data_IF_180844700738
#
_entry.id   IF_180844700738
#
_cell.length_a   1.000
_cell.length_b   1.000
_cell.length_c   1.000
_cell.angle_alpha   90.00
_cell.angle_beta   90.00
_cell.angle_gamma   90.00
#
_symmetry.space_group_name_H-M   'P 1'
#
loop_
_entity.id
_entity.type
_entity.pdbx_description
1 polymer ?
#
# COMPACT_ATOMS: atom_id res chain seq x y z
N UNK A 1 -16.23 -72.55 31.14
CA UNK A 1 -14.54 -72.08 30.46
C UNK A 1 -14.72 -71.46 28.89
N UNK A 2 -15.76 -71.17 28.42
CA UNK A 2 -16.11 -70.06 27.06
C UNK A 2 -16.66 -68.98 27.23
N UNK A 3 -16.44 -68.20 28.36
CA UNK A 3 -17.24 -66.99 28.52
C UNK A 3 -15.76 -65.92 28.83
N UNK A 4 -14.85 -66.40 29.25
CA UNK A 4 -13.39 -65.98 29.06
C UNK A 4 -12.40 -65.21 27.97
N UNK A 5 -12.79 -66.56 26.60
CA UNK A 5 -12.41 -66.33 25.70
C UNK A 5 -13.17 -65.01 24.96
N UNK A 6 -14.50 -64.73 24.89
CA UNK A 6 -14.86 -63.87 24.45
C UNK A 6 -14.63 -61.92 24.79
N UNK A 7 -14.42 -62.40 26.37
CA UNK A 7 -13.73 -61.11 26.80
C UNK A 7 -12.61 -60.08 25.97
N UNK A 8 -11.33 -61.58 25.94
CA UNK A 8 -10.57 -61.22 25.62
C UNK A 8 -10.49 -60.59 23.71
N UNK A 9 -11.18 -61.51 23.14
CA UNK A 9 -11.33 -60.64 21.49
C UNK A 9 -12.21 -59.51 21.60
N UNK A 10 -12.71 -59.20 22.49
CA UNK A 10 -13.23 -57.56 22.44
C UNK A 10 -12.05 -56.57 22.81
N UNK A 11 -11.64 -56.88 24.25
CA UNK A 11 -10.35 -55.95 23.94
C UNK A 11 -9.23 -55.79 22.98
N UNK A 12 -8.96 -57.05 22.77
CA UNK A 12 -8.28 -57.15 20.92
C UNK A 12 -8.47 -56.40 19.69
N UNK A 13 -9.91 -56.19 20.09
CA UNK A 13 -10.59 -55.91 18.76
C UNK A 13 -10.68 -54.02 19.12
N UNK A 14 -10.48 -53.63 20.59
CA UNK A 14 -10.65 -52.22 20.86
C UNK A 14 -9.36 -51.54 20.86
N UNK A 15 -8.36 -52.56 20.77
CA UNK A 15 -7.09 -52.31 20.22
C UNK A 15 -6.50 -51.07 19.02
N UNK A 16 -7.38 -52.22 17.80
CA UNK A 16 -6.79 -51.76 17.10
C UNK A 16 -7.45 -50.51 16.16
N UNK A 17 -8.78 -49.95 17.12
CA UNK A 17 -8.87 -48.51 16.38
C UNK A 17 -7.99 -47.72 17.26
N UNK A 18 -7.03 -47.80 16.68
CA UNK A 18 -5.74 -46.28 16.90
C UNK A 18 -6.62 -45.67 16.11
N UNK A 19 -7.43 -45.20 16.57
CA UNK A 19 -7.67 -43.84 15.77
C UNK A 19 -6.64 -42.91 15.28
N UNK A 20 -6.00 -42.76 14.17
CA UNK A 20 -5.33 -42.37 13.30
C UNK A 20 -4.76 -40.99 13.82
N UNK A 21 -3.43 -41.38 14.87
CA UNK A 21 -3.03 -40.32 16.14
C UNK A 21 -2.94 -38.76 15.13
N UNK A 22 -3.48 -37.65 15.15
CA UNK A 22 -3.06 -36.21 14.51
C UNK A 22 -1.66 -36.13 15.07
N UNK A 23 -0.82 -36.03 13.71
CA UNK A 23 -0.11 -35.46 14.11
C UNK A 23 0.69 -34.29 14.20
N UNK A 24 1.41 -34.05 15.25
CA UNK A 24 2.09 -32.05 15.29
C UNK A 24 3.15 -31.62 14.97
N UNK A 25 3.28 -30.81 14.13
CA UNK A 25 4.50 -30.13 13.09
C UNK A 25 4.57 -28.99 13.27
N UNK A 26 5.90 -28.64 13.59
CA UNK A 26 6.14 -26.61 13.50
C UNK A 26 6.83 -26.89 12.06
N UNK A 27 6.45 -25.63 11.20
CA UNK A 27 6.63 -25.14 10.13
C UNK A 27 7.26 -23.66 10.67
N UNK A 28 8.85 -23.64 9.75
CA UNK A 28 9.59 -22.21 10.19
C UNK A 28 9.53 -21.88 8.75
N UNK A 29 9.11 -20.58 8.54
CA UNK A 29 9.05 -19.45 7.17
C UNK A 29 9.84 -18.48 7.57
N UNK A 30 10.79 -18.37 6.66
CA UNK A 30 11.46 -17.28 6.75
C UNK A 30 10.83 -16.01 5.82
N UNK A 31 10.48 -14.96 6.80
CA UNK A 31 9.78 -13.93 5.71
C UNK A 31 11.23 -12.67 5.17
N UNK A 32 11.96 -12.73 5.63
CA UNK A 32 13.55 -11.84 5.26
C UNK A 32 13.61 -12.32 3.51
N UNK A 33 13.50 -13.55 2.88
CA UNK A 33 13.46 -14.00 2.26
C UNK A 33 12.45 -14.31 0.78
N UNK A 34 12.71 -14.44 -0.59
CA UNK A 34 12.29 -14.64 -1.57
C UNK A 34 12.37 -16.13 -1.49
N UNK A 35 10.99 -16.48 -1.58
CA UNK A 35 9.88 -16.46 -2.09
C UNK A 35 8.93 -16.24 -0.40
N UNK A 36 9.28 -15.90 0.00
CA UNK A 36 8.03 -15.59 1.08
C UNK A 36 7.54 -14.42 1.50
N UNK A 37 8.11 -13.45 1.81
CA UNK A 37 7.76 -11.48 1.98
C UNK A 37 8.45 -10.88 1.27
N UNK A 38 9.61 -11.29 0.84
CA UNK A 38 10.52 -10.00 0.22
C UNK A 38 9.66 -9.43 -0.35
N UNK A 39 8.67 -9.39 -1.27
CA UNK A 39 7.94 -8.52 -2.10
C UNK A 39 6.77 -7.97 -1.64
N UNK A 40 6.56 -7.84 -0.18
CA UNK A 40 5.76 -7.51 0.84
C UNK A 40 6.23 -6.64 1.16
N UNK A 41 5.51 -4.84 1.01
CA UNK A 41 6.09 -3.81 1.72
C UNK A 41 5.76 -3.76 3.16
N UNK A 42 7.04 -3.31 3.34
CA UNK A 42 7.36 -3.62 4.77
C UNK A 42 6.62 -2.43 6.05
N UNK A 43 5.48 -1.32 5.45
CA UNK A 43 4.47 -0.71 5.89
C UNK A 43 2.97 -1.73 5.53
N UNK A 44 2.27 -1.90 6.69
CA UNK A 44 1.34 -2.43 6.07
C UNK A 44 1.23 -3.91 5.79
N UNK A 45 2.29 -4.51 5.79
CA UNK A 45 2.30 -6.30 5.85
C UNK A 45 1.70 -7.25 6.96
N UNK A 46 1.48 -8.02 6.52
CA UNK A 46 0.72 -8.67 7.78
C UNK A 46 0.92 -9.42 9.11
N UNK A 47 2.36 -8.78 9.47
CA UNK A 47 2.79 -8.77 10.97
C UNK A 47 2.76 -7.52 11.21
N UNK A 48 2.77 -6.48 10.58
CA UNK A 48 1.77 -5.13 11.05
C UNK A 48 0.68 -4.96 11.58
N UNK A 49 -0.06 -5.71 10.92
CA UNK A 49 -1.74 -5.79 10.70
C UNK A 49 -1.94 -6.51 12.21
N UNK A 50 -1.15 -7.76 12.33
CA UNK A 50 -1.29 -8.64 13.93
C UNK A 50 -0.48 -7.85 15.02
N UNK A 51 0.76 -6.27 14.67
CA UNK A 51 0.48 -6.14 16.14
C UNK A 51 -0.28 -4.98 15.94
N UNK A 52 -1.35 -4.19 15.09
CA UNK A 52 -1.68 -3.32 15.22
C UNK A 52 -3.00 -3.75 16.40
N UNK A 53 -3.35 -5.00 15.38
CA UNK A 53 -4.13 -5.98 16.33
C UNK A 53 -4.25 -5.44 17.70
N UNK A 54 -3.42 -6.30 17.92
CA UNK A 54 -2.72 -6.55 19.62
C UNK A 54 -2.62 -5.32 20.01
N UNK A 55 -2.09 -3.97 19.71
CA UNK A 55 -1.84 -2.55 20.55
C UNK A 55 -3.66 -2.17 20.24
N UNK A 56 -4.70 -2.84 20.11
CA UNK A 56 -5.70 -2.35 19.48
C UNK A 56 -7.02 -2.94 20.38
N UNK A 57 -5.94 -3.91 20.98
CA UNK A 57 -7.22 -4.61 21.98
C UNK A 57 -8.07 -5.72 20.57
N UNK A 58 -8.20 -5.95 19.63
CA UNK A 58 -8.64 -6.72 18.38
C UNK A 58 -8.41 -7.86 18.14
N UNK A 59 -7.02 -8.09 19.24
CA UNK A 59 -6.30 -9.98 18.86
C UNK A 59 -5.40 -10.26 19.85
N UNK A 60 -5.60 -11.09 20.40
CA UNK A 60 -4.66 -11.72 21.35
C UNK A 60 -3.97 -12.29 21.18
N UNK A 61 -2.23 -12.00 21.69
CA UNK A 61 -1.13 -12.69 21.61
C UNK A 61 -0.95 -13.28 22.92
N UNK A 62 0.39 -14.26 22.75
CA UNK A 62 0.49 -15.04 24.07
C UNK A 62 2.24 -15.30 24.05
N UNK A 63 2.61 -15.46 24.78
CA UNK A 63 3.94 -15.63 24.97
C UNK A 63 4.69 -17.08 24.03
N UNK A 64 5.49 -16.93 23.29
CA UNK A 64 6.26 -18.05 22.64
C UNK A 64 7.08 -18.74 23.20
N UNK A 65 6.34 -19.78 23.76
CA UNK A 65 7.53 -20.91 24.71
C UNK A 65 7.47 -22.05 24.21
N UNK A 66 7.40 -21.76 22.64
CA UNK A 66 8.20 -23.62 21.80
C UNK A 66 7.34 -25.05 22.00
N UNK A 67 5.98 -24.52 22.59
CA UNK A 67 5.21 -25.49 23.12
C UNK A 67 4.21 -25.34 22.08
N UNK A 68 3.81 -26.53 21.37
CA UNK A 68 2.51 -26.47 20.64
C UNK A 68 1.28 -26.02 20.99
N UNK A 69 1.08 -25.10 20.26
CA UNK A 69 -0.39 -24.21 20.20
C UNK A 69 -0.47 -23.51 21.61
N UNK A 70 0.47 -23.43 22.55
CA UNK A 70 0.34 -23.24 24.04
C UNK A 70 0.27 -21.42 24.07
N UNK A 71 -1.26 -21.04 24.45
CA UNK A 71 -1.71 -19.93 24.38
C UNK A 71 -2.00 -19.71 26.04
N UNK A 72 -1.00 -20.11 26.76
CA UNK A 72 -1.25 -20.02 28.48
C UNK A 72 -1.07 -18.60 29.08
N UNK A 73 0.07 -17.92 28.30
CA UNK A 73 0.21 -16.55 28.86
C UNK A 73 0.36 -15.59 27.92
N UNK A 74 -0.85 -14.47 27.95
CA UNK A 74 -1.09 -13.68 27.40
C UNK A 74 0.10 -12.53 27.91
N UNK A 75 0.43 -11.89 26.33
CA UNK A 75 0.87 -10.64 26.20
C UNK A 75 0.70 -9.73 25.48
N UNK A 76 0.57 -8.21 26.41
CA UNK A 76 0.42 -7.04 26.37
C UNK A 76 1.17 -6.58 25.12
N UNK A 77 0.36 -5.40 24.40
CA UNK A 77 1.28 -4.52 23.81
C UNK A 77 2.24 -3.85 24.09
N UNK A 78 2.43 -3.50 25.55
CA UNK A 78 3.22 -2.62 26.31
C UNK A 78 4.59 -3.38 26.43
N UNK A 79 4.29 -4.62 27.16
CA UNK A 79 5.29 -5.79 27.39
C UNK A 79 6.11 -5.93 26.24
N UNK A 80 5.62 -6.22 24.55
CA UNK A 80 6.04 -6.05 23.62
C UNK A 80 7.24 -5.06 23.28
N UNK A 81 6.75 -4.10 23.37
CA UNK A 81 7.31 -2.94 23.25
C UNK A 81 8.72 -2.77 24.51
N UNK A 82 8.44 -3.25 26.00
CA UNK A 82 9.33 -2.85 26.67
C UNK A 82 10.20 -4.31 25.89
N UNK A 83 10.86 -4.87 25.38
CA UNK A 83 11.71 -5.43 24.38
C UNK A 83 12.19 -5.04 23.78
N UNK A 84 11.82 -3.87 23.37
CA UNK A 84 12.55 -2.48 22.07
C UNK A 84 14.29 -2.71 22.44
N UNK A 85 14.34 -2.94 23.87
CA UNK A 85 15.77 -2.38 24.57
C UNK A 85 16.73 -3.70 24.02
N UNK A 86 16.39 -4.69 24.57
CA UNK A 86 17.08 -6.15 24.42
C UNK A 86 17.59 -6.28 22.84
N UNK A 87 16.51 -5.57 22.21
CA UNK A 87 17.18 -5.58 20.79
C UNK A 87 17.65 -4.59 19.44
N UNK A 88 18.18 -3.37 20.46
CA UNK A 88 18.50 -2.39 19.76
C UNK A 88 18.05 -1.50 19.19
N UNK A 89 16.38 -1.61 19.54
CA UNK A 89 15.44 -0.97 19.12
C UNK A 89 14.74 0.45 19.90
N UNK A 90 14.38 1.57 19.04
CA UNK A 90 14.12 2.63 19.45
C UNK A 90 12.27 1.93 19.64
N UNK A 91 11.89 1.22 18.66
CA UNK A 91 10.63 0.77 18.82
C UNK A 91 10.34 -0.99 18.27
N UNK A 92 9.68 -1.46 18.57
CA UNK A 92 9.20 -3.06 18.15
C UNK A 92 8.30 -2.78 16.59
N UNK A 93 8.69 -3.07 15.63
CA UNK A 93 7.75 -2.83 14.44
C UNK A 93 7.90 -3.93 13.89
N UNK A 94 6.71 -4.43 13.04
CA UNK A 94 5.86 -5.62 11.97
C UNK A 94 7.35 -6.11 11.37
N UNK A 95 7.83 -5.00 10.38
CA UNK A 95 8.56 -5.40 9.74
C UNK A 95 10.42 -6.32 11.09
N UNK A 96 10.53 -6.05 12.26
CA UNK A 96 11.57 -6.77 12.43
C UNK A 96 11.53 -8.00 12.96
N UNK A 97 9.95 -8.64 12.96
CA UNK A 97 9.71 -10.03 12.96
C UNK A 97 10.07 -10.80 11.49
N UNK A 98 11.22 -11.53 11.64
CA UNK A 98 11.97 -12.16 10.59
C UNK A 98 11.70 -13.53 10.28
N UNK A 99 10.49 -14.18 11.36
CA UNK A 99 10.29 -15.62 11.10
C UNK A 99 8.84 -15.80 11.49
N UNK A 100 8.01 -16.42 10.58
CA UNK A 100 7.34 -17.06 10.84
C UNK A 100 6.75 -18.71 11.29
N UNK A 101 6.37 -19.22 12.71
CA UNK A 101 6.20 -20.17 12.78
C UNK A 101 4.59 -20.80 12.70
N UNK A 102 4.20 -21.59 11.80
CA UNK A 102 3.13 -22.57 12.05
C UNK A 102 3.11 -23.48 12.82
N UNK A 103 1.97 -23.64 13.55
CA UNK A 103 1.86 -24.59 14.61
C UNK A 103 0.22 -26.08 13.81
N UNK A 104 1.03 -26.84 12.92
CA UNK A 104 0.47 -27.17 12.27
C UNK A 104 -0.11 -28.93 12.53
N UNK A 105 -1.44 -29.20 12.52
CA UNK A 105 -2.13 -30.75 12.83
C UNK A 105 -1.80 -31.37 11.24
N UNK A 106 -1.64 -32.57 11.36
CA UNK A 106 -0.68 -33.64 9.86
C UNK A 106 -2.07 -34.59 10.27
N UNK A 107 -2.65 -35.15 9.50
CA UNK A 107 -3.34 -36.06 9.02
C UNK A 107 -2.43 -36.96 8.09
N UNK A 108 -2.23 -38.02 8.21
CA UNK A 108 -0.82 -38.51 7.19
C UNK A 108 -2.35 -39.35 6.03
N UNK A 109 -3.29 -39.92 6.00
CA UNK A 109 -4.05 -40.69 5.65
C UNK A 109 -5.01 -39.58 4.29
N UNK A 110 -4.75 -38.57 5.03
CA UNK A 110 -5.97 -37.04 3.45
C UNK A 110 -4.14 -36.32 3.43
N UNK A 111 -3.29 -36.48 3.80
CA UNK A 111 -1.87 -35.82 3.61
C UNK A 111 -2.22 -34.35 3.46
N UNK A 112 -3.24 -34.10 4.76
CA UNK A 112 -3.93 -32.83 4.89
C UNK A 112 -3.74 -31.88 6.14
N UNK A 113 -3.44 -30.97 6.41
CA UNK A 113 -2.60 -29.80 7.19
C UNK A 113 -3.73 -29.02 7.63
N UNK A 114 -3.55 -29.04 9.35
CA UNK A 114 -4.67 -28.06 9.60
C UNK A 114 -3.77 -26.67 10.63
N UNK A 115 -3.94 -25.42 10.40
CA UNK A 115 -2.89 -24.57 11.41
C UNK A 115 -4.06 -24.29 12.51
N UNK A 116 -2.87 -24.32 13.83
CA UNK A 116 -3.85 -24.50 15.02
C UNK A 116 -3.29 -23.16 15.68
N UNK A 117 -2.29 -22.73 15.06
CA UNK A 117 -1.82 -21.49 15.70
C UNK A 117 -0.30 -20.78 14.68
N UNK A 118 -0.34 -19.48 15.05
CA UNK A 118 0.65 -19.27 14.13
C UNK A 118 1.68 -18.15 15.32
N UNK A 119 3.03 -17.81 15.00
CA UNK A 119 4.12 -17.10 15.77
C UNK A 119 4.65 -16.18 14.82
N UNK A 120 4.94 -15.05 15.16
CA UNK A 120 6.18 -14.23 14.78
C UNK A 120 7.04 -13.95 15.61
N UNK A 121 8.16 -14.26 14.77
CA UNK A 121 9.55 -14.21 15.96
C UNK A 121 10.36 -13.01 15.32
N UNK A 122 11.19 -12.39 16.24
CA UNK A 122 12.51 -12.20 16.48
C UNK A 122 13.72 -12.72 16.84
N UNK A 123 14.38 -13.04 16.03
CA UNK A 123 15.60 -13.42 16.81
C UNK A 123 16.84 -12.46 16.36
N UNK A 124 17.46 -12.33 18.02
CA UNK A 124 18.84 -11.16 17.40
C UNK A 124 19.90 -11.48 18.59
N UNK A 125 21.01 -11.57 18.60
CA UNK A 125 22.01 -11.69 19.43
C UNK A 125 21.61 -12.62 20.66
N UNK A 126 21.31 -13.38 20.21
CA UNK A 126 20.98 -15.18 21.15
C UNK A 126 19.69 -14.58 21.95
N UNK A 127 18.74 -13.46 21.74
CA UNK A 127 17.70 -13.27 22.30
C UNK A 127 16.45 -13.86 21.45
N UNK A 128 15.05 -13.34 22.04
CA UNK A 128 13.89 -14.52 20.94
C UNK A 128 12.89 -13.26 21.52
N UNK A 129 11.81 -13.15 20.50
CA UNK A 129 10.80 -12.61 21.17
C UNK A 129 9.87 -13.21 20.10
N UNK A 130 8.92 -13.98 20.45
CA UNK A 130 7.66 -14.55 19.56
C UNK A 130 6.48 -14.04 20.24
N UNK A 131 5.58 -13.79 19.31
CA UNK A 131 4.30 -13.78 20.13
C UNK A 131 3.09 -14.88 19.21
N UNK A 132 2.73 -15.66 20.38
CA UNK A 132 1.88 -16.41 19.47
C UNK A 132 0.95 -16.43 18.88
N UNK A 133 -0.40 -16.36 18.38
CA UNK A 133 -1.73 -16.11 18.10
C UNK A 133 -2.43 -17.60 17.73
N UNK A 134 -3.76 -17.93 18.53
CA UNK A 134 -4.40 -18.77 17.77
C UNK A 134 -4.89 -18.12 16.17
N UNK A 135 -4.73 -19.18 15.08
CA UNK A 135 -4.90 -19.24 14.04
C UNK A 135 -6.29 -18.73 13.58
N UNK A 136 -7.36 -18.85 13.87
CA UNK A 136 -8.34 -19.11 13.42
C UNK A 136 -8.66 -17.34 14.00
N UNK A 137 -8.55 -16.88 15.07
CA UNK A 137 -8.68 -15.42 15.16
C UNK A 137 -7.75 -14.79 14.39
N UNK A 138 -6.45 -14.71 14.35
CA UNK A 138 -5.54 -14.29 13.54
C UNK A 138 -5.98 -13.98 11.76
N UNK A 139 -6.82 -15.10 11.40
CA UNK A 139 -6.66 -15.85 10.27
C UNK A 139 -8.38 -14.64 10.15
N UNK A 140 -9.14 -14.45 10.87
CA UNK A 140 -10.44 -13.68 10.59
C UNK A 140 -9.37 -12.10 10.30
N UNK A 141 -8.74 -11.91 11.30
CA UNK A 141 -8.34 -10.17 11.67
C UNK A 141 -7.71 -9.69 10.57
N UNK A 142 -6.78 -10.60 9.84
CA UNK A 142 -6.17 -10.94 8.93
C UNK A 142 -7.02 -10.40 7.52
N UNK A 143 -7.58 -11.84 7.54
CA UNK A 143 -8.78 -11.70 6.37
C UNK A 143 -10.12 -10.32 6.04
N UNK A 144 -9.91 -10.11 7.33
CA UNK A 144 -10.73 -8.50 7.22
C UNK A 144 -9.88 -7.50 6.92
N UNK A 145 -8.29 -7.59 7.75
CA UNK A 145 -8.14 -6.29 7.38
C UNK A 145 -7.46 -6.16 5.45
N UNK A 146 -7.72 -7.24 5.09
CA UNK A 146 -7.09 -7.65 3.48
C UNK A 146 -8.45 -7.08 2.43
N UNK A 147 -9.36 -7.63 3.34
CA UNK A 147 -10.51 -7.59 2.59
C UNK A 147 -11.19 -5.71 2.69
N UNK A 148 -11.02 -5.07 3.88
CA UNK A 148 -11.17 -3.92 4.06
C UNK A 148 -10.37 -2.87 3.19
N UNK A 149 -8.81 -3.23 3.18
CA UNK A 149 -8.14 -2.66 2.38
C UNK A 149 -8.45 -2.62 1.02
N UNK A 150 -9.32 -4.05 0.39
CA UNK A 150 -9.65 -3.96 -1.12
C UNK A 150 -10.21 -3.05 -1.86
N UNK A 151 -11.03 -2.27 -1.54
CA UNK A 151 -12.23 -1.35 -1.86
C UNK A 151 -11.24 0.20 -2.31
N UNK A 152 -10.23 -0.04 -0.67
CA UNK A 152 -9.67 1.44 -0.84
C UNK A 152 -7.73 1.48 -1.64
N UNK A 153 -7.67 0.54 -1.88
CA UNK A 153 -6.30 0.02 -2.61
C UNK A 153 -6.19 1.17 -3.66
N UNK A 154 -7.15 1.70 -4.22
CA UNK A 154 -6.77 3.35 -4.92
C UNK A 154 -6.13 4.54 -3.75
N UNK A 155 -6.42 4.83 -2.60
CA UNK A 155 -5.88 5.36 -1.44
C UNK A 155 -4.97 4.70 -0.93
N UNK A 156 -4.77 3.71 -0.41
CA UNK A 156 -3.93 2.82 0.39
C UNK A 156 -3.03 1.70 0.42
N UNK A 157 -2.13 1.22 0.40
CA UNK A 157 -1.60 0.01 -0.03
C UNK A 157 -2.56 -1.26 1.10
N UNK A 158 -2.34 -2.12 0.15
CA UNK A 158 -3.18 -3.49 0.90
C UNK A 158 -2.64 -3.84 1.26
N UNK A 159 -3.44 -4.40 2.11
CA UNK A 159 -3.02 -4.80 3.66
C UNK A 159 -2.85 -6.04 3.97
N UNK A 160 -2.23 -6.73 4.56
CA UNK A 160 -2.19 -8.47 4.83
C UNK A 160 -2.25 -9.44 4.06
N UNK A 161 -1.85 -8.55 2.47
CA UNK A 161 -1.55 -9.42 1.50
C UNK A 161 0.12 -10.45 1.37
N UNK A 162 -0.03 -11.75 0.61
CA UNK A 162 1.12 -12.56 0.33
C UNK A 162 0.98 -11.88 -0.96
N UNK A 163 2.41 -11.89 -1.75
CA UNK A 163 2.38 -11.67 -3.08
C UNK A 163 3.32 -12.90 -3.44
N UNK A 164 2.48 -13.73 -4.77
CA UNK A 164 2.43 -14.82 -5.00
C UNK A 164 4.06 -15.34 -5.89
N UNK A 165 4.72 -15.91 -5.30
CA UNK A 165 6.41 -16.28 -5.55
C UNK A 165 6.66 -17.00 -7.58
N UNK A 166 5.04 -17.57 -7.40
CA UNK A 166 4.57 -18.10 -9.23
C UNK A 166 4.61 -16.68 -10.06
N UNK A 167 3.64 -15.98 -9.84
CA UNK A 167 3.58 -14.97 -10.11
C UNK A 167 3.75 -13.15 -9.28
N UNK A 168 4.29 -12.41 -9.43
CA UNK A 168 4.77 -11.18 -8.69
C UNK A 168 3.88 -10.14 -8.89
N UNK A 169 2.67 -10.56 -9.59
CA UNK A 169 1.45 -9.67 -9.98
C UNK A 169 0.24 -9.81 -9.30
N UNK A 170 0.02 -11.74 -8.74
CA UNK A 170 -0.72 -12.19 -8.26
C UNK A 170 -0.84 -11.89 -6.63
N UNK A 171 -2.23 -11.44 -5.60
CA UNK A 171 -1.72 -11.01 -4.63
C UNK A 171 -2.80 -11.74 -3.73
N UNK A 172 -2.66 -12.55 -3.03
CA UNK A 172 -3.62 -13.47 -2.20
C UNK A 172 -3.52 -12.74 -0.59
N UNK A 173 -4.82 -12.81 0.15
CA UNK A 173 -4.80 -12.98 1.26
C UNK A 173 -3.46 -13.71 1.89
N UNK A 174 -2.96 -13.39 3.12
CA UNK A 174 -1.57 -14.21 3.56
C UNK A 174 -2.36 -15.37 4.29
N UNK A 175 -3.41 -15.38 4.54
CA UNK A 175 -4.18 -16.59 5.03
C UNK A 175 -4.14 -18.20 3.64
N UNK A 176 -4.82 -17.03 2.80
CA UNK A 176 -4.91 -18.35 1.45
C UNK A 176 -3.42 -18.98 1.32
N UNK A 177 -2.23 -17.97 1.22
CA UNK A 177 -1.07 -18.43 0.44
C UNK A 177 -0.58 -19.29 1.76
N UNK A 178 -0.97 -19.35 2.86
CA UNK A 178 -0.23 -20.51 3.76
C UNK A 178 -0.94 -21.57 3.89
N UNK A 179 -2.88 -21.29 3.40
CA UNK A 179 -3.26 -22.92 3.39
C UNK A 179 -2.75 -23.22 1.85
N UNK A 180 -2.58 -23.03 0.76
CA UNK A 180 -2.26 -23.46 -1.01
C UNK A 180 -0.33 -23.15 -0.89
N UNK A 181 0.00 -23.67 1.25
CA UNK A 181 1.63 -23.69 0.80
C UNK A 181 2.57 -23.12 0.02
N UNK A 182 2.28 -22.07 -0.84
CA UNK A 182 2.83 -21.13 -1.59
C UNK A 182 4.04 -20.31 -0.73
N UNK A 183 4.74 -20.99 -0.17
CA UNK A 183 6.33 -20.73 0.26
C UNK A 183 7.00 -21.82 0.56
N UNK A 184 8.24 -20.82 0.66
CA UNK A 184 9.79 -21.46 1.24
C UNK A 184 9.58 -22.21 2.58
N UNK A 185 9.52 -22.96 3.48
CA UNK A 185 9.32 -23.30 4.59
C UNK A 185 10.60 -24.49 5.36
N UNK A 186 10.60 -24.44 6.76
CA UNK A 186 11.29 -25.95 6.81
C UNK A 186 10.66 -26.46 8.49
N UNK A 187 10.83 -27.93 8.25
CA UNK A 187 10.05 -28.72 9.28
C UNK A 187 11.13 -28.83 10.65
N UNK A 188 11.65 -28.13 11.40
CA UNK A 188 12.29 -28.21 12.71
C UNK A 188 11.76 -28.94 13.41
N UNK A 189 10.42 -29.50 13.40
CA UNK A 189 9.75 -30.18 14.68
C UNK A 189 8.95 -31.03 14.60
N UNK A 190 8.48 -32.46 14.87
CA UNK A 190 7.23 -32.92 14.58
C UNK A 190 6.91 -33.66 15.74
N UNK A 191 5.87 -34.06 15.89
CA UNK A 191 5.19 -35.21 16.87
C UNK A 191 4.94 -36.39 16.72
N UNK A 192 4.76 -37.70 17.29
CA UNK A 192 4.19 -38.58 16.19
C UNK A 192 4.49 -39.03 15.02
N UNK A 193 5.34 -38.19 13.90
CA UNK A 193 5.94 -38.51 12.49
C UNK A 193 6.92 -39.53 12.64
N UNK A 194 7.16 -40.96 11.83
CA UNK A 194 8.31 -41.04 11.41
C UNK A 194 8.95 -40.87 10.71
N UNK A 195 10.12 -40.84 10.77
CA UNK A 195 11.43 -40.24 9.77
C UNK A 195 11.39 -40.40 8.76
N UNK A 196 10.85 -41.62 8.09
CA UNK A 196 10.76 -41.47 6.04
C UNK A 196 10.05 -40.47 5.96
N UNK A 197 8.81 -40.13 6.51
CA UNK A 197 8.15 -39.70 6.76
C UNK A 197 7.70 -37.95 6.38
N UNK A 198 8.65 -37.66 7.74
CA UNK A 198 9.32 -36.47 8.10
C UNK A 198 10.22 -35.94 6.75
N UNK A 199 11.10 -37.20 6.17
CA UNK A 199 12.30 -36.92 5.09
C UNK A 199 10.94 -36.15 4.07
N UNK A 200 10.05 -37.48 3.55
CA UNK A 200 9.00 -36.51 2.14
C UNK A 200 8.67 -35.66 2.08
N UNK A 201 8.36 -35.30 3.66
CA UNK A 201 7.22 -33.60 3.72
C UNK A 201 8.65 -32.53 4.11
N UNK A 202 10.41 -32.94 4.23
CA UNK A 202 10.88 -31.86 4.06
C UNK A 202 11.48 -31.56 2.60
N UNK A 203 11.12 -32.80 1.84
CA UNK A 203 11.68 -32.76 0.35
C UNK A 203 10.63 -31.90 -0.53
N UNK A 204 9.72 -31.21 0.03
CA UNK A 204 8.32 -31.01 -1.08
C UNK A 204 8.37 -29.03 -0.66
N UNK A 205 9.38 -28.82 -0.55
CA UNK A 205 10.34 -26.90 -0.35
C UNK A 205 9.48 -27.03 -1.60
N UNK A 206 8.75 -25.88 -1.55
CA UNK A 206 8.31 -24.84 -2.58
C UNK A 206 9.58 -23.80 -3.03
N UNK A 207 9.70 -24.64 -4.88
CA UNK A 207 10.64 -23.74 -5.13
C UNK A 207 10.20 -22.55 -6.25
N UNK A 208 10.94 -21.44 -6.26
CA UNK A 208 9.96 -20.38 -6.88
C UNK A 208 11.29 -19.70 -7.82
N UNK A 209 10.02 -19.75 -9.23
CA UNK A 209 11.14 -19.26 -10.57
C UNK A 209 12.21 -18.01 -9.66
N UNK A 210 13.04 -18.07 -10.02
CA UNK A 210 14.23 -16.71 -9.88
C UNK A 210 13.70 -16.13 -10.98
N UNK A 211 13.27 -14.33 -10.87
CA UNK A 211 12.76 -13.96 -11.85
C UNK A 211 13.90 -12.57 -11.37
N UNK A 212 14.50 -12.14 -11.73
CA UNK A 212 15.10 -10.87 -11.69
C UNK A 212 14.31 -9.69 -11.76
N UNK A 213 13.44 -9.24 -10.68
CA UNK A 213 12.48 -8.15 -10.01
C UNK A 213 13.13 -7.19 -10.27
N UNK A 214 13.20 -6.17 -10.77
CA UNK A 214 13.29 -4.91 -10.35
C UNK A 214 11.96 -3.98 -10.90
N UNK A 215 10.86 -4.50 -9.64
CA UNK A 215 9.32 -4.54 -10.27
C UNK A 215 9.21 -3.08 -9.32
N UNK A 216 8.45 -2.19 -9.98
CA UNK A 216 7.57 -1.02 -9.51
C UNK A 216 6.57 -1.75 -9.36
N UNK A 217 5.47 -2.37 -8.01
CA UNK A 217 4.45 -3.13 -7.22
C UNK A 217 3.30 -2.68 -8.11
N UNK A 218 3.16 -4.16 -8.81
CA UNK A 218 1.46 -3.78 -9.57
C UNK A 218 0.28 -4.59 -8.40
N UNK A 219 -0.03 -4.44 -8.05
CA UNK A 219 -1.58 -5.00 -7.65
C UNK A 219 -2.49 -5.21 -9.00
N UNK A 220 -2.66 -6.58 -8.49
CA UNK A 220 -3.70 -7.20 -9.61
C UNK A 220 -5.28 -6.72 -9.13
N UNK A 221 -6.11 -5.95 -10.59
CA UNK A 221 -6.94 -5.59 -9.64
C UNK A 221 -8.09 -6.41 -10.22
N UNK A 222 -7.94 -7.01 -11.46
CA UNK A 222 -8.83 -7.85 -11.88
C UNK A 222 -8.22 -9.44 -12.83
N UNK A 223 -8.71 -10.19 -13.94
CA UNK A 223 -7.86 -11.49 -14.93
C UNK A 223 -6.64 -10.36 -15.73
N UNK A 224 -7.28 -9.07 -16.03
CA UNK A 224 -6.49 -8.68 -17.06
C UNK A 224 -5.89 -7.12 -16.69
N UNK A 225 -6.60 -6.44 -15.09
CA UNK A 225 -6.12 -4.95 -15.30
C UNK A 225 -4.80 -5.08 -13.36
N UNK A 226 -3.73 -4.54 -14.20
CA UNK A 226 -3.07 -3.99 -12.95
C UNK A 226 -2.75 -2.92 -12.90
N UNK A 227 -2.79 -2.11 -11.49
CA UNK A 227 -2.78 -1.00 -11.05
C UNK A 227 -1.42 -0.66 -10.12
N UNK A 228 -0.82 0.50 -10.14
CA UNK A 228 0.04 0.91 -9.20
C UNK A 228 -0.59 2.96 -8.80
N UNK A 229 0.15 2.92 -8.27
CA UNK A 229 0.05 4.09 -7.36
C UNK A 229 1.26 4.71 -7.81
N UNK A 230 1.10 6.16 -8.29
CA UNK A 230 2.52 7.06 -8.52
C UNK A 230 1.90 8.13 -8.32
N UNK A 231 2.47 9.50 -7.92
CA UNK A 231 3.01 10.77 -7.73
C UNK A 231 3.45 11.48 -8.81
N UNK A 232 3.14 12.20 -9.63
CA UNK A 232 3.59 12.97 -10.53
C UNK A 232 3.77 14.89 -10.01
N UNK A 233 4.80 15.20 -10.25
CA UNK A 233 5.05 16.81 -9.64
C UNK A 233 5.58 17.54 -11.10
N UNK A 234 3.87 18.74 -11.52
CA UNK A 234 3.74 19.20 -12.78
C UNK A 234 4.12 20.41 -12.20
N UNK A 235 5.68 21.18 -12.75
CA UNK A 235 5.81 22.29 -12.73
C UNK A 235 5.38 23.70 -13.74
N UNK A 236 4.21 24.10 -12.74
CA UNK A 236 3.45 24.88 -13.48
C UNK A 236 4.04 25.85 -14.17
N UNK A 237 5.30 26.59 -13.85
CA UNK A 237 5.75 27.64 -14.69
C UNK A 237 6.74 27.05 -15.61
N UNK A 238 6.84 25.84 -15.68
CA UNK A 238 7.95 25.23 -17.08
C UNK A 238 6.87 25.61 -18.58
N UNK A 239 7.79 26.40 -19.47
CA UNK A 239 7.28 26.65 -20.74
C UNK A 239 6.26 25.45 -21.56
N UNK A 240 6.74 24.11 -21.12
CA UNK A 240 5.65 23.00 -21.56
C UNK A 240 4.67 22.90 -21.10
N UNK A 241 4.42 23.35 -19.83
CA UNK A 241 3.27 23.50 -19.07
C UNK A 241 2.14 24.84 -19.08
N UNK A 242 2.67 25.72 -19.99
CA UNK A 242 1.95 27.08 -20.49
C UNK A 242 0.98 27.17 -20.48
N UNK A 243 -0.04 26.44 -21.59
CA UNK A 243 -1.17 26.35 -21.27
C UNK A 243 -2.45 26.63 -19.98
N UNK A 244 -1.23 25.50 -18.73
CA UNK A 244 -2.33 25.33 -17.14
C UNK A 244 -1.77 26.47 -16.93
N UNK A 245 -0.86 27.40 -17.17
CA UNK A 245 -0.29 28.73 -16.36
C UNK A 245 -0.50 29.85 -16.49
N UNK A 246 -1.58 29.98 -17.60
CA UNK A 246 -1.78 31.05 -18.31
C UNK A 246 -2.78 32.25 -17.59
N UNK A 247 -2.22 33.73 -17.85
CA UNK A 247 -3.13 34.77 -17.13
C UNK A 247 -3.07 34.51 -15.59
N UNK A 248 -2.54 35.06 -14.73
CA UNK A 248 -2.88 35.17 -13.14
C UNK A 248 -2.39 33.62 -12.47
N UNK A 249 -2.48 32.80 -13.27
CA UNK A 249 -1.56 31.82 -12.96
C UNK A 249 -2.81 30.63 -13.36
N UNK A 250 -3.36 30.59 -14.11
CA UNK A 250 -5.02 30.24 -13.89
C UNK A 250 -5.42 28.89 -13.98
N UNK A 251 -4.90 27.50 -13.72
CA UNK A 251 -5.45 26.26 -13.21
C UNK A 251 -5.40 26.51 -11.73
N UNK A 252 -4.33 26.90 -10.56
CA UNK A 252 -4.34 27.20 -9.84
C UNK A 252 -5.08 28.54 -9.03
N UNK A 253 -5.17 29.30 -10.26
CA UNK A 253 -6.01 30.48 -9.50
C UNK A 253 -7.66 29.50 -9.23
N UNK A 254 -7.84 28.96 -10.78
CA UNK A 254 -9.77 28.76 -10.41
C UNK A 254 -9.74 27.36 -8.84
N UNK A 255 -8.28 26.83 -9.06
CA UNK A 255 -8.78 25.83 -7.64
C UNK A 255 -8.38 26.64 -6.42
N UNK A 256 -7.35 27.41 -5.92
CA UNK A 256 -7.78 28.51 -5.32
C UNK A 256 -9.08 29.38 -4.87
N UNK A 257 -9.78 30.00 -5.96
CA UNK A 257 -11.14 30.42 -5.87
C UNK A 257 -12.11 29.08 -5.72
N UNK A 258 -12.12 28.11 -6.23
CA UNK A 258 -13.01 27.24 -5.66
C UNK A 258 -12.91 26.79 -4.02
N UNK A 259 -11.32 26.81 -3.43
CA UNK A 259 -11.26 27.02 -1.70
C UNK A 259 -12.01 28.10 -1.46
N UNK A 260 -11.76 29.23 -2.13
CA UNK A 260 -11.92 30.39 -1.52
C UNK A 260 -13.60 30.56 -1.06
N UNK A 261 -14.13 29.87 -2.23
CA UNK A 261 -15.65 29.96 -1.82
C UNK A 261 -16.79 29.03 -1.86
N UNK A 262 -15.80 27.81 -0.84
CA UNK A 262 -16.07 26.76 -0.75
C UNK A 262 -16.85 25.39 -1.33
N UNK A 263 -16.32 25.51 -2.66
CA UNK A 263 -17.05 24.86 -3.36
C UNK A 263 -15.93 23.80 -3.67
N UNK A 264 -14.60 23.64 -3.26
CA UNK A 264 -13.68 22.50 -2.74
C UNK A 264 -13.55 22.70 -1.42
N UNK A 265 -13.33 21.26 -1.44
CA UNK A 265 -13.37 20.69 0.11
C UNK A 265 -11.35 20.52 0.43
N UNK A 266 -10.91 21.26 1.12
CA UNK A 266 -9.39 21.46 1.15
C UNK A 266 -9.38 20.07 2.25
N UNK A 267 -8.63 19.00 1.93
CA UNK A 267 -7.73 18.22 3.37
C UNK A 267 -6.45 18.22 3.32
N UNK A 268 -6.06 18.06 4.80
CA UNK A 268 -4.54 17.92 4.99
C UNK A 268 -3.50 17.87 3.85
N UNK A 269 -2.81 18.29 3.53
CA UNK A 269 -1.49 17.83 2.57
C UNK A 269 -0.35 17.24 3.49
N UNK A 270 -0.39 15.80 2.87
CA UNK A 270 0.66 14.80 3.29
C UNK A 270 1.62 15.12 2.08
N UNK A 271 3.09 14.57 2.40
CA UNK A 271 3.91 14.54 1.41
C UNK A 271 4.13 13.21 0.74
N UNK A 272 3.20 12.17 1.18
CA UNK A 272 3.07 11.35 0.49
C UNK A 272 1.70 10.47 0.70
N UNK A 273 0.88 10.58 -0.46
CA UNK A 273 -0.82 10.62 -0.14
C UNK A 273 -0.97 8.83 -0.28
N UNK A 274 0.28 7.87 0.24
CA UNK A 274 0.43 6.22 0.14
C UNK A 274 -0.84 5.31 1.19
N UNK A 275 -1.16 6.04 2.44
CA UNK A 275 -1.65 5.53 3.58
C UNK A 275 -2.48 5.89 4.12
N UNK A 276 -3.15 6.95 3.93
CA UNK A 276 -4.30 7.61 5.41
C UNK A 276 -5.29 7.79 4.07
N UNK A 277 -6.78 8.06 5.03
CA UNK A 277 -8.41 8.92 4.46
C UNK A 277 -7.70 10.28 4.60
N UNK A 278 -8.41 10.56 3.37
CA UNK A 278 -8.45 12.10 3.68
C UNK A 278 -8.93 13.29 4.66
N UNK A 279 -7.95 13.45 5.52
CA UNK A 279 -8.29 14.46 6.73
C UNK A 279 -8.47 15.77 6.45
N UNK A 280 -10.32 16.38 6.59
CA UNK A 280 -10.09 17.60 6.15
C UNK A 280 -10.07 18.87 6.76
N UNK A 281 -9.41 19.87 6.38
CA UNK A 281 -8.65 20.85 6.67
C UNK A 281 -9.39 21.53 7.54
N UNK A 282 -9.49 21.78 8.98
CA UNK A 282 -10.01 23.11 9.61
C UNK A 282 -10.07 24.29 8.86
N UNK A 283 -11.31 25.21 8.44
CA UNK A 283 -11.94 26.03 8.25
C UNK A 283 -11.02 27.16 8.49
N UNK A 284 -10.60 27.85 9.83
CA UNK A 284 -10.09 28.56 10.23
C UNK A 284 -8.59 28.49 9.85
N UNK A 285 -7.91 27.28 10.09
CA UNK A 285 -6.93 26.91 9.71
C UNK A 285 -5.96 27.15 8.23
N UNK A 286 -7.38 26.87 7.69
CA UNK A 286 -7.30 27.22 5.84
C UNK A 286 -7.10 28.71 5.40
N UNK A 287 -7.99 29.45 6.28
CA UNK A 287 -8.62 30.93 5.60
C UNK A 287 -6.94 31.43 6.12
N UNK A 288 -6.51 31.26 7.41
CA UNK A 288 -5.05 31.70 7.79
C UNK A 288 -3.69 31.75 7.08
N UNK A 289 -3.94 30.65 5.78
CA UNK A 289 -3.10 30.14 4.90
C UNK A 289 -3.16 30.76 3.45
N UNK A 290 -4.18 30.98 3.06
CA UNK A 290 -4.44 31.89 2.13
C UNK A 290 -4.12 33.52 2.06
N UNK A 291 -3.41 33.41 2.91
CA UNK A 291 -3.01 35.13 3.35
C UNK A 291 -1.18 35.14 3.74
N UNK A 292 -0.57 36.12 3.20
CA UNK A 292 0.87 35.87 4.04
C UNK A 292 1.39 37.46 3.86
N UNK A 293 2.02 37.92 4.68
CA UNK A 293 2.88 39.26 4.82
C UNK A 293 3.70 39.68 4.13
N UNK A 294 3.83 40.47 3.09
CA UNK A 294 4.47 41.38 2.46
C UNK A 294 5.80 41.89 2.95
N UNK A 295 6.90 42.28 2.03
CA UNK A 295 7.98 43.06 3.20
C UNK A 295 7.51 43.91 3.77
N UNK A 296 6.40 44.52 3.57
CA UNK A 296 5.17 46.08 4.13
C UNK A 296 4.84 45.19 5.36
N UNK A 297 4.65 44.40 5.94
CA UNK A 297 4.05 43.52 6.78
C UNK A 297 2.44 43.40 6.75
N UNK A 298 2.35 43.58 5.53
CA UNK A 298 0.90 44.20 5.05
C UNK A 298 -0.13 42.22 4.32
N UNK A 299 -1.24 42.00 4.85
CA UNK A 299 -1.83 40.75 4.79
C UNK A 299 -2.08 40.96 3.28
N UNK A 300 -1.81 40.19 2.75
CA UNK A 300 -1.78 39.77 1.20
C UNK A 300 -2.30 38.23 0.76
N UNK A 301 -3.43 38.29 -0.10
CA UNK A 301 -4.21 37.51 -0.66
C UNK A 301 -3.63 36.02 -1.42
N UNK A 302 -3.32 34.76 -0.94
CA UNK A 302 -2.97 34.11 -2.35
C UNK A 302 -3.32 33.70 -3.46
N UNK A 303 -2.41 34.72 -4.60
CA UNK A 303 -2.74 33.91 -5.78
C UNK A 303 -2.42 32.79 -6.74
N UNK A 304 -2.82 32.72 -7.78
CA UNK A 304 -2.50 31.72 -8.33
C UNK A 304 -1.45 31.54 -8.98
N UNK A 305 -0.57 32.80 -8.95
CA UNK A 305 0.70 32.70 -9.22
C UNK A 305 2.00 32.44 -7.99
N UNK A 306 1.07 32.23 -7.29
CA UNK A 306 2.07 32.11 -5.65
C UNK A 306 2.44 30.28 -5.69
N UNK A 307 1.04 29.42 -6.46
CA UNK A 307 1.30 28.42 -6.41
C UNK A 307 2.05 27.79 -7.55
N UNK A 308 3.30 27.42 -7.67
CA UNK A 308 4.08 26.59 -8.66
C UNK A 308 4.41 25.34 -9.43
N UNK A 309 3.96 24.64 -8.33
CA UNK A 309 4.00 23.24 -8.49
C UNK A 309 2.40 22.82 -8.04
N UNK A 310 1.72 21.76 -9.02
CA UNK A 310 0.86 20.77 -8.64
C UNK A 310 1.33 19.24 -8.03
N UNK A 311 1.20 18.75 -7.46
CA UNK A 311 1.38 17.18 -7.58
C UNK A 311 -0.21 16.72 -7.57
N UNK A 312 0.23 15.70 -8.75
CA UNK A 312 -1.06 14.69 -8.77
C UNK A 312 -1.16 13.47 -8.48
N UNK A 313 -1.77 13.06 -7.79
CA UNK A 313 -2.04 11.88 -6.82
C UNK A 313 -2.74 10.88 -7.62
N UNK A 314 -2.26 9.59 -8.28
CA UNK A 314 -3.14 8.80 -8.98
C UNK A 314 -2.52 7.46 -9.18
N UNK A 315 -3.46 7.09 -10.01
CA UNK A 315 -2.37 5.19 -10.28
C UNK A 315 -2.52 4.79 -11.48
N UNK A 316 -1.79 4.28 -12.03
CA UNK A 316 -2.20 3.63 -13.25
C UNK A 316 -2.24 2.57 -13.65
N UNK A 317 -3.45 1.85 -14.28
CA UNK A 317 -4.15 1.19 -14.96
C UNK A 317 -3.34 0.24 -16.29
N UNK A 318 -3.08 -0.56 -16.20
CA UNK A 318 -2.42 -1.15 -17.36
C UNK A 318 -3.53 -2.75 -17.50
N UNK A 319 -4.14 -2.77 -18.63
CA UNK A 319 -4.48 -4.17 -19.02
C UNK A 319 -3.10 -4.98 -19.85
N UNK A 320 -3.08 -6.05 -19.30
CA UNK A 320 -2.30 -7.01 -19.58
C UNK A 320 -2.50 -7.42 -20.88
N UNK A 321 -3.59 -7.55 -21.43
CA UNK A 321 -4.18 -8.50 -22.57
C UNK A 321 -3.86 -7.27 -23.90
N UNK A 322 -3.96 -5.56 -24.00
CA UNK A 322 -4.15 -4.67 -25.05
C UNK A 322 -3.20 -3.87 -24.76
N UNK A 323 -1.95 -4.35 -23.48
CA UNK A 323 -0.69 -3.46 -23.21
C UNK A 323 -0.71 -1.84 -23.08
N UNK A 324 -2.81 -1.32 -23.13
CA UNK A 324 -3.15 0.20 -22.56
C UNK A 324 -2.77 0.09 -21.63
N UNK A 325 -2.84 1.55 -21.41
CA UNK A 325 -2.36 1.93 -19.97
C UNK A 325 -3.09 3.53 -19.58
N UNK A 326 -4.04 3.67 -18.50
CA UNK A 326 -4.40 5.05 -18.61
C UNK A 326 -4.11 5.00 -16.91
N UNK A 327 -3.60 6.52 -16.84
CA UNK A 327 -3.73 7.83 -15.79
C UNK A 327 -4.95 8.08 -15.19
N UNK A 328 -5.51 7.57 -13.96
CA UNK A 328 -6.35 8.04 -13.30
C UNK A 328 -5.99 9.02 -12.13
N UNK A 329 -6.47 9.85 -12.20
CA UNK A 329 -5.81 11.33 -11.18
C UNK A 329 -7.07 10.81 -10.27
N UNK A 330 -6.29 10.61 -8.65
CA UNK A 330 -7.55 10.65 -7.54
C UNK A 330 -7.29 11.53 -6.44
N UNK A 331 -6.46 12.79 -6.77
CA UNK A 331 -6.04 13.86 -6.02
C UNK A 331 -4.93 14.90 -6.79
N UNK A 332 -5.26 16.12 -6.04
CA UNK A 332 -4.04 17.07 -6.59
C UNK A 332 -3.75 18.10 -5.40
N UNK A 333 -2.52 18.02 -5.19
CA UNK A 333 -2.14 18.87 -3.87
C UNK A 333 -1.30 20.16 -4.48
N UNK A 334 -1.53 21.39 -4.21
CA UNK A 334 -1.40 22.65 -4.06
C UNK A 334 -0.02 22.61 -3.55
N UNK A 335 1.23 23.18 -4.24
CA UNK A 335 2.57 23.24 -3.66
C UNK A 335 3.04 24.80 -4.06
N UNK A 336 3.26 25.66 -2.80
CA UNK A 336 4.24 26.81 -2.61
C UNK A 336 5.69 26.43 -2.94
N UNK A 337 6.43 27.21 -3.73
CA UNK A 337 7.38 27.28 -3.36
C UNK A 337 7.87 28.86 -2.69
N UNK A 338 8.82 28.72 -1.58
CA UNK A 338 9.20 29.42 -0.63
C UNK A 338 9.99 30.87 -1.50
N UNK A 339 10.02 31.81 -1.69
CA UNK A 339 10.36 33.11 -1.64
C UNK A 339 10.25 34.13 -0.11
N UNK A 340 11.16 34.95 -0.25
CA UNK A 340 11.18 35.45 1.39
C UNK A 340 9.91 35.58 2.11
N UNK A 341 8.95 36.04 1.17
CA UNK A 341 7.58 36.46 1.40
C UNK A 341 6.55 35.42 1.84
N UNK A 342 6.95 34.23 1.37
CA UNK A 342 6.41 32.93 1.14
C UNK A 342 6.90 32.05 2.61
N UNK A 343 7.73 32.67 2.90
CA UNK A 343 8.35 31.41 4.20
C UNK A 343 8.04 30.78 5.08
N UNK A 344 6.37 32.04 5.47
CA UNK A 344 5.83 31.66 6.82
C UNK A 344 4.79 30.74 6.22
N UNK A 345 4.27 30.25 5.16
CA UNK A 345 3.70 29.64 4.47
C UNK A 345 4.11 27.61 4.10
N UNK A 346 3.46 26.96 4.52
CA UNK A 346 3.05 25.44 4.66
C UNK A 346 3.72 25.26 3.15
N UNK A 347 4.99 24.75 3.09
CA UNK A 347 4.73 23.93 1.29
C UNK A 347 4.46 23.44 0.34
N UNK A 348 3.41 22.64 1.09
CA UNK A 348 1.85 22.06 0.76
C UNK A 348 0.94 22.70 1.28
N UNK A 349 0.05 23.70 0.30
CA UNK A 349 -1.18 24.21 0.85
C UNK A 349 -2.27 23.27 1.24
N UNK A 350 -2.48 22.53 0.49
CA UNK A 350 -4.06 21.82 0.49
C UNK A 350 -3.97 20.34 -0.19
N UNK A 351 -4.42 19.24 0.17
CA UNK A 351 -4.93 18.60 -0.76
C UNK A 351 -6.54 18.76 -1.30
N UNK A 352 -6.57 18.31 -2.51
CA UNK A 352 -7.90 18.01 -2.85
C UNK A 352 -8.46 16.75 -3.53
N UNK A 353 -9.88 16.47 -3.04
CA UNK A 353 -9.89 15.19 -4.02
C UNK A 353 -10.18 15.42 -5.48
N UNK A 354 -9.61 14.82 -6.63
CA UNK A 354 -9.81 15.12 -7.82
C UNK A 354 -11.23 15.01 -8.13
N UNK A 355 -12.52 14.09 -7.99
CA UNK A 355 -13.62 14.09 -8.30
C UNK A 355 -14.39 15.29 -7.70
N UNK A 356 -14.29 15.91 -6.58
CA UNK A 356 -14.65 17.12 -6.65
C UNK A 356 -14.06 18.43 -7.39
N UNK A 357 -13.15 18.13 -7.44
CA UNK A 357 -12.00 19.52 -8.41
C UNK A 357 -12.82 19.10 -10.07
N UNK A 358 -12.87 17.56 -10.38
CA UNK A 358 -13.09 17.63 -11.72
C UNK A 358 -14.73 17.95 -12.34
N UNK A 359 -15.65 17.51 -11.13
CA UNK A 359 -17.19 18.33 -11.08
C UNK A 359 -17.47 19.83 -10.89
N UNK A 360 -16.35 20.45 -10.29
CA UNK A 360 -16.19 22.22 -9.96
C UNK A 360 -15.64 23.02 -11.86
N UNK A 361 -14.49 21.78 -12.40
CA UNK A 361 -14.17 22.91 -13.61
C UNK A 361 -14.53 22.57 -14.10
N UNK A 362 -15.59 21.36 -14.54
CA UNK A 362 -16.73 20.83 -15.88
C UNK A 362 -17.20 21.90 -15.89
N UNK A 363 -18.36 22.33 -14.79
CA UNK A 363 -19.11 23.50 -14.68
C UNK A 363 -18.80 24.46 -14.62
N UNK A 364 -17.53 24.91 -14.57
CA UNK A 364 -16.84 26.24 -14.60
C UNK A 364 -16.19 26.43 -16.05
N UNK A 365 -16.43 25.64 -16.95
CA UNK A 365 -15.85 25.69 -18.10
C UNK A 365 -17.32 26.05 -18.93
N UNK A 366 -18.14 25.14 -18.50
CA UNK A 366 -19.87 24.85 -19.48
C UNK A 366 -20.49 26.46 -18.76
N UNK A 367 -19.98 27.22 -17.54
CA UNK A 367 -20.28 28.52 -17.80
C UNK A 367 -19.36 29.37 -18.81
N UNK A 368 -18.45 29.23 -18.64
CA UNK A 368 -17.44 29.92 -19.69
C UNK A 368 -18.05 29.52 -21.35
N UNK A 369 -18.78 28.93 -21.90
CA UNK A 369 -19.62 28.23 -23.35
C UNK A 369 -20.60 28.91 -23.45
N UNK A 370 -21.59 29.29 -22.22
CA UNK A 370 -22.71 30.26 -21.81
C UNK A 370 -22.25 31.21 -22.31
N UNK A 371 -21.54 32.03 -21.69
CA UNK A 371 -21.16 33.37 -21.65
C UNK A 371 -20.39 33.63 -22.67
N UNK A 372 -19.54 32.85 -23.71
CA UNK A 372 -19.72 33.40 -25.09
C UNK A 372 -21.14 33.36 -25.87
N UNK A 373 -21.73 32.30 -26.23
CA UNK A 373 -23.11 32.29 -26.78
C UNK A 373 -24.12 33.52 -26.27
N UNK A 374 -24.18 34.16 -25.10
CA UNK A 374 -25.08 34.82 -24.78
C UNK A 374 -24.45 36.69 -25.07
N UNK A 375 -22.77 36.96 -25.24
CA UNK A 375 -22.11 38.14 -25.68
C UNK A 375 -21.28 38.26 -26.63
N UNK A 376 -20.94 38.19 -27.46
CA UNK A 376 -20.17 37.93 -28.49
C UNK A 376 -18.99 38.90 -28.55
N UNK A 377 -19.38 40.27 -27.93
CA UNK A 377 -18.16 41.16 -27.85
C UNK A 377 -17.04 41.60 -26.83
N UNK A 378 -17.55 40.74 -26.23
CA UNK A 378 -16.87 40.62 -24.54
C UNK A 378 -15.74 39.63 -25.06
N UNK A 379 -14.64 40.16 -24.58
CA UNK A 379 -13.04 39.23 -24.27
C UNK A 379 -13.51 38.13 -23.34
N UNK A 380 -12.92 37.09 -23.88
CA UNK A 380 -13.03 35.55 -23.21
C UNK A 380 -12.39 35.89 -21.79
N UNK A 381 -12.72 35.81 -20.88
CA UNK A 381 -12.58 35.88 -19.45
C UNK A 381 -11.72 34.56 -19.16
N UNK A 382 -11.85 33.29 -19.97
CA UNK A 382 -11.01 32.43 -20.05
C UNK A 382 -10.84 31.49 -19.15
N UNK A 383 -11.86 31.58 -18.24
CA UNK A 383 -12.04 30.58 -16.83
C UNK A 383 -12.04 29.20 -17.71
N UNK A 384 -11.34 28.71 -16.23
CA UNK A 384 -10.99 27.06 -16.29
C UNK A 384 -10.63 26.50 -17.94
N UNK A 385 -10.45 27.26 -18.64
CA UNK A 385 -10.22 26.59 -20.25
C UNK A 385 -8.36 26.67 -19.80
N UNK A 386 -8.13 25.43 -21.18
CA UNK A 386 -6.64 24.59 -21.46
C UNK A 386 -7.24 25.31 -22.81
N UNK A 387 -6.08 26.12 -23.25
CA UNK A 387 -5.70 26.51 -24.44
C UNK A 387 -4.52 25.98 -25.20
N UNK A 388 -4.90 24.61 -26.56
CA UNK A 388 -3.85 23.92 -27.02
C UNK A 388 -2.58 25.29 -27.59
N UNK A 389 -0.92 25.08 -27.07
CA UNK A 389 -0.58 26.14 -27.53
C UNK A 389 0.00 26.10 -29.14
N UNK A 390 -0.03 25.21 -29.58
CA UNK A 390 0.31 24.58 -31.26
C UNK A 390 -1.27 25.17 -32.08
N UNK A 391 -2.13 25.44 -31.63
CA UNK A 391 -3.09 25.48 -32.35
C UNK A 391 -4.50 25.98 -31.43
N UNK A 392 -4.22 27.69 -31.10
CA UNK A 392 -5.06 28.06 -30.16
C UNK A 392 -6.74 28.40 -30.10
N UNK A 393 -7.22 27.91 -31.41
CA UNK A 393 -8.50 27.55 -31.76
C UNK A 393 -8.97 26.22 -30.84
N UNK A 394 -8.38 25.42 -30.79
CA UNK A 394 -9.06 24.30 -29.68
C UNK A 394 -8.42 24.40 -28.15
N UNK A 395 -9.84 24.55 -27.99
CA UNK A 395 -10.32 24.81 -26.42
C UNK A 395 -10.73 23.54 -25.88
N UNK A 396 -9.88 22.95 -24.44
CA UNK A 396 -10.31 21.97 -24.18
C UNK A 396 -10.39 22.63 -22.34
N UNK A 397 -11.55 21.61 -21.51
CA UNK A 397 -11.44 22.09 -19.85
C UNK A 397 -9.98 21.77 -19.51
N UNK A 398 -9.64 22.01 -18.31
CA UNK A 398 -8.68 21.95 -17.75
C UNK A 398 -8.89 20.33 -16.97
N UNK A 399 -9.87 19.98 -17.08
CA UNK A 399 -10.22 18.43 -16.60
C UNK A 399 -9.97 17.09 -17.48
N UNK A 400 -10.06 17.85 -18.79
CA UNK A 400 -9.77 17.22 -20.23
C UNK A 400 -8.41 16.95 -20.12
N UNK A 401 -7.61 18.57 -20.75
CA UNK A 401 -6.25 18.66 -20.50
C UNK A 401 -5.67 17.44 -19.69
N UNK A 402 -6.09 17.47 -17.97
CA UNK A 402 -5.16 16.80 -17.18
C UNK A 402 -5.71 15.41 -17.33
N UNK A 403 -6.74 14.63 -17.56
CA UNK A 403 -7.39 13.46 -18.24
C UNK A 403 -6.46 12.93 -19.41
N UNK A 404 -6.39 13.93 -20.32
CA UNK A 404 -5.52 12.93 -21.73
C UNK A 404 -3.97 13.44 -21.35
N UNK A 405 -3.28 13.40 -20.03
CA UNK A 405 -2.28 14.00 -19.83
C UNK A 405 -1.57 15.05 -20.77
N UNK A 406 -2.00 16.68 -21.01
CA UNK A 406 -1.62 17.47 -22.13
C UNK A 406 -0.79 18.46 -21.10
N UNK A 407 0.16 17.77 -20.54
CA UNK A 407 1.23 18.06 -19.76
C UNK A 407 2.35 17.74 -19.59
N UNK A 408 3.30 18.41 -19.30
CA UNK A 408 4.69 17.64 -19.07
C UNK A 408 4.99 17.49 -17.04
N UNK A 409 5.06 16.41 -16.58
CA UNK A 409 5.42 15.84 -15.56
C UNK A 409 6.62 15.36 -15.11
N UNK A 410 7.19 15.09 -13.91
CA UNK A 410 8.16 14.54 -13.38
C UNK A 410 7.82 13.17 -12.44
N UNK A 411 8.05 12.24 -12.25
CA UNK A 411 7.44 10.88 -11.10
C UNK A 411 7.96 11.23 -9.65
N UNK A 412 6.89 12.44 -8.93
CA UNK A 412 7.93 12.40 -7.63
C UNK A 412 8.10 11.19 -6.75
N UNK A 413 7.01 10.70 -6.79
CA UNK A 413 7.07 9.15 -6.08
C UNK A 413 6.36 7.85 -6.48
N UNK A 414 6.72 7.18 -5.95
CA UNK A 414 6.08 5.64 -6.64
C UNK A 414 5.75 4.52 -5.75
N UNK A 415 4.91 4.05 -5.79
CA UNK A 415 4.27 2.96 -4.80
C UNK A 415 4.78 1.80 -4.53
N UNK A 416 4.69 0.94 -3.43
CA UNK A 416 4.73 -0.98 -3.65
C UNK A 416 6.46 -1.45 -2.96
N UNK A 417 6.68 -0.75 -2.51
CA UNK A 417 7.64 -1.62 -1.41
C UNK A 417 8.27 -0.68 -0.33
N UNK A 418 8.59 -0.96 0.88
CA UNK A 418 8.98 -0.72 1.93
C UNK A 418 8.71 1.51 2.23
N UNK A 419 7.72 1.35 1.80
CA UNK A 419 7.27 2.99 2.27
C UNK A 419 8.90 3.96 1.06
N UNK A 420 9.58 3.37 0.42
CA UNK A 420 10.60 3.46 -0.37
C UNK A 420 9.80 4.68 -1.47
N UNK A 421 10.14 6.20 -1.53
CA UNK A 421 10.64 7.24 -2.15
C UNK A 421 11.58 7.31 -3.03
N UNK A 422 11.62 7.75 -4.68
CA UNK A 422 12.54 7.43 -5.38
C UNK A 422 13.56 7.45 -4.89
N UNK A 423 14.14 8.65 -3.52
CA UNK A 423 15.87 9.09 -3.24
C UNK A 423 16.01 8.24 -2.23
N UNK A 424 15.31 7.06 -1.83
CA UNK A 424 15.20 5.72 -1.35
C UNK A 424 15.48 4.68 -2.12
N UNK A 425 14.85 4.55 -3.12
CA UNK A 425 15.23 3.43 -4.20
C UNK A 425 16.48 4.00 -4.99
N UNK A 426 16.76 4.54 -5.48
CA UNK A 426 18.37 5.73 -5.70
C UNK A 426 19.54 5.41 -4.86
N UNK A 427 18.84 5.33 -3.31
CA UNK A 427 19.97 5.26 -2.54
C UNK A 427 20.64 3.89 -2.12
N UNK A 428 19.57 2.67 -2.66
CA UNK A 428 19.83 1.39 -2.08
C UNK A 428 20.40 1.15 -3.37
N UNK A 429 20.34 1.26 -4.76
CA UNK A 429 21.05 0.74 -5.91
C UNK A 429 22.06 1.56 -6.46
N UNK A 430 22.61 2.56 -5.46
CA UNK A 430 24.07 3.91 -5.98
C UNK A 430 23.62 4.75 -7.36
N UNK A 431 22.42 4.72 -7.57
CA UNK A 431 22.24 5.37 -8.81
C UNK A 431 21.90 7.09 -8.10
N UNK A 432 21.75 7.82 -9.64
CA UNK A 432 20.89 9.19 -9.26
C UNK A 432 19.45 9.25 -9.24
N UNK A 433 18.53 9.91 -8.78
CA UNK A 433 17.11 9.83 -8.27
C UNK A 433 16.77 10.48 -9.84
N UNK A 434 17.20 10.76 -11.02
CA UNK A 434 17.11 10.78 -12.15
C UNK A 434 17.03 9.36 -12.86
N UNK A 435 17.80 8.48 -13.06
CA UNK A 435 17.80 7.33 -13.43
C UNK A 435 17.22 6.32 -12.72
N UNK A 436 16.94 6.59 -11.43
CA UNK A 436 15.35 6.29 -10.69
C UNK A 436 14.02 6.07 -11.28
N UNK A 437 13.93 7.52 -11.85
CA UNK A 437 12.78 8.09 -12.71
C UNK A 437 13.09 7.30 -14.13
N UNK A 438 13.54 7.07 -14.73
CA UNK A 438 14.19 6.54 -16.03
C UNK A 438 13.59 5.31 -16.11
N UNK A 439 14.22 4.32 -14.89
CA UNK A 439 13.77 3.17 -15.04
C UNK A 439 12.50 2.51 -14.34
N UNK A 440 12.25 4.08 -13.58
CA UNK A 440 10.82 3.18 -13.52
C UNK A 440 9.77 3.95 -14.39
N UNK A 441 10.04 4.58 -14.84
CA UNK A 441 9.22 4.88 -16.23
C UNK A 441 9.36 3.72 -17.53
N UNK A 442 10.44 3.46 -17.57
CA UNK A 442 11.12 1.87 -18.79
C UNK A 442 10.26 0.85 -18.38
N UNK A 443 10.06 0.74 -16.98
CA UNK A 443 9.67 -0.70 -16.71
C UNK A 443 8.15 -0.20 -16.68
N UNK A 444 7.42 1.00 -16.55
CA UNK A 444 5.98 1.17 -16.50
C UNK A 444 5.42 0.86 -18.38
N UNK A 445 6.68 1.95 -19.40
CA UNK A 445 6.44 1.16 -20.52
C UNK A 445 6.91 -0.05 -20.92
N UNK A 446 7.11 -0.86 -20.40
CA UNK A 446 7.34 -2.34 -20.55
C UNK A 446 6.48 -3.43 -19.73
N UNK A 447 5.90 -3.08 -18.45
CA UNK A 447 4.59 -4.10 -18.19
C UNK A 447 3.63 -4.30 -19.00
N UNK A 448 3.67 -5.79 -18.81
CA UNK A 448 2.28 -6.26 -20.37
C UNK A 448 2.70 -6.73 -21.72
N UNK A 449 3.76 -6.37 -22.19
CA UNK A 449 4.47 -6.33 -23.71
C UNK A 449 5.11 -7.96 -23.65
N UNK A 450 4.88 -8.86 -22.48
CA UNK A 450 5.10 -10.19 -22.43
C UNK A 450 4.38 -11.30 -22.09
#
# INVERSE_FOLDING_TARGET
>A
MRKQLLFTALFLVGCVFQGIAQKKLWRVIKLGKYPNTAYTPCCQDFRTVLLEGLKEKKLAAYMYTGKFGDVTQVISFANVQSFSKNFDKAKIKGSDFNTLELHEDYYPDKNQFDIKAMSIIIKAKGKILGLLFKYDEAKKHLDDAYNNSLPLHQYEALKAFWQSPEDPTVQWPVTKALKKRKFASIIPRSIGLPLPMLARLRGKDYRAVQTEIWFPGFVRVDLENYRTTISYKLPLKAPENKALYQKKGALAAELLEGIKNGKLTPYKATSIRANKPLVKQDAQKLASKLYYLNSSKDSIPLQGTDIQKLRLDGHWTINKKSSKRNFKIAGITLIITTNDALKSLPKHLAQLDYKEVKSYLDSRYEESKKEKKATPKKKEKGIAVWINPEKPEEKKSFTEALEKELYKAHIHWFANRTGKNLKELAKSNSMKPAEARKRVQMYLDGFGKK
#
